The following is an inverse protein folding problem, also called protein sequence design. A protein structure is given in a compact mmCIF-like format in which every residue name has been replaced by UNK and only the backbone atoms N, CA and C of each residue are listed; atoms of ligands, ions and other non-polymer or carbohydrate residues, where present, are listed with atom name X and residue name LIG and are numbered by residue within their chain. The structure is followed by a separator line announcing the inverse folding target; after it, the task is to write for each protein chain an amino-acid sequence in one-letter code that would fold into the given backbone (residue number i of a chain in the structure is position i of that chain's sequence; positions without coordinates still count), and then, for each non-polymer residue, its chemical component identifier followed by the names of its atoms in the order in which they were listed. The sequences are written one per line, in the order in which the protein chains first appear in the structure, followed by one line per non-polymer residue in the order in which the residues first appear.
data_IF_790352728431
#
_entry.id   IF_790352728431
#
_cell.length_a   1.000
_cell.length_b   1.000
_cell.length_c   1.000
_cell.angle_alpha   90.00
_cell.angle_beta   90.00
_cell.angle_gamma   90.00
#
_symmetry.space_group_name_H-M   'P 1'
#
loop_
_entity.id
_entity.type
_entity.pdbx_description
1 polymer ?
#
# COMPACT_ATOMS: atom_id res chain seq x y z
N UNK A 1 -18.53 22.40 -11.08
CA UNK A 1 -18.19 21.54 -11.85
C UNK A 1 -17.70 20.60 -11.82
N UNK A 2 -16.00 21.14 -11.95
CA UNK A 2 -14.45 20.64 -12.41
C UNK A 2 -14.11 19.95 -10.64
N UNK A 3 -14.42 20.85 -10.05
CA UNK A 3 -13.82 20.33 -8.51
C UNK A 3 -14.98 19.35 -7.63
N UNK A 4 -15.88 19.07 -8.20
CA UNK A 4 -16.40 17.86 -7.13
C UNK A 4 -16.21 16.95 -7.96
N UNK A 5 -16.02 16.76 -9.30
CA UNK A 5 -15.53 15.42 -10.05
C UNK A 5 -14.35 15.32 -9.50
N UNK A 6 -13.30 16.08 -9.25
CA UNK A 6 -11.87 15.89 -8.73
C UNK A 6 -11.74 15.18 -7.28
N UNK A 7 -12.90 16.35 -6.44
CA UNK A 7 -13.36 15.31 -5.61
C UNK A 7 -13.84 13.63 -5.13
N UNK A 8 -14.74 13.53 -6.51
CA UNK A 8 -14.97 12.57 -6.28
C UNK A 8 -14.44 11.18 -7.34
N UNK A 9 -13.19 11.56 -7.96
CA UNK A 9 -12.47 10.98 -7.91
C UNK A 9 -11.41 10.28 -7.35
N UNK A 10 -11.24 11.20 -6.28
CA UNK A 10 -10.50 11.34 -5.01
C UNK A 10 -10.74 10.00 -4.07
N UNK A 11 -12.25 9.98 -3.78
CA UNK A 11 -13.06 9.19 -2.84
C UNK A 11 -12.97 8.17 -3.95
N UNK A 12 -13.16 7.59 -4.69
CA UNK A 12 -13.26 6.13 -5.68
C UNK A 12 -11.85 5.78 -6.18
N UNK A 13 -10.80 6.16 -6.15
CA UNK A 13 -9.59 6.42 -5.76
C UNK A 13 -9.19 5.59 -4.74
N UNK A 14 -9.04 6.54 -3.54
CA UNK A 14 -8.98 5.60 -2.26
C UNK A 14 -9.97 4.70 -1.54
N UNK A 15 -11.31 4.60 -2.82
CA UNK A 15 -11.58 3.11 -2.21
C UNK A 15 -11.23 2.23 -3.05
N UNK A 16 -10.63 2.06 -4.23
CA UNK A 16 -9.85 1.19 -4.98
C UNK A 16 -8.59 0.92 -4.41
N UNK A 17 -7.66 1.39 -3.72
CA UNK A 17 -6.45 1.18 -3.15
C UNK A 17 -7.21 0.42 -1.93
N UNK A 18 -8.38 0.47 -0.71
CA UNK A 18 -8.69 -0.29 0.06
C UNK A 18 -8.93 -1.62 -0.16
N UNK A 19 -9.92 -1.69 -1.48
CA UNK A 19 -10.25 -2.36 -1.98
C UNK A 19 -9.03 -3.65 -2.39
N UNK A 20 -8.11 -2.67 -2.73
CA UNK A 20 -7.05 -3.58 -3.28
C UNK A 20 -6.14 -4.51 -1.97
N UNK A 21 -5.69 -3.38 -1.25
CA UNK A 21 -5.41 -3.92 0.32
C UNK A 21 -5.86 -5.06 0.41
N UNK A 22 -7.42 -4.92 0.46
CA UNK A 22 -8.17 -6.20 1.52
C UNK A 22 -8.10 -7.39 0.71
N UNK A 23 -7.79 -7.30 -0.52
CA UNK A 23 -7.52 -8.22 -1.83
C UNK A 23 -8.66 -8.77 -2.59
N UNK A 24 -9.47 -7.76 -2.61
CA UNK A 24 -10.91 -7.50 -3.85
C UNK A 24 -10.60 -6.81 -4.84
N UNK A 25 -9.36 -7.71 -5.48
CA UNK A 25 -9.33 -6.74 -7.18
C UNK A 25 -9.54 -7.00 -8.13
N UNK A 26 -11.44 -7.39 -8.20
CA UNK A 26 -11.88 -6.99 -9.47
C UNK A 26 -12.48 -5.30 -9.20
N UNK A 27 -12.81 -5.02 -8.03
CA UNK A 27 -13.59 -4.26 -7.43
C UNK A 27 -12.66 -3.08 -7.57
N UNK A 28 -11.61 -3.34 -6.91
CA UNK A 28 -10.39 -2.51 -6.95
C UNK A 28 -10.00 -1.57 -8.33
N UNK A 29 -10.15 -2.93 -9.58
CA UNK A 29 -9.50 -2.27 -10.89
C UNK A 29 -10.80 -1.47 -11.27
N UNK A 30 -11.87 -1.71 -10.74
CA UNK A 30 -13.71 -1.70 -11.54
C UNK A 30 -13.36 0.41 -10.78
N UNK A 31 -13.06 0.84 -10.06
CA UNK A 31 -12.93 1.80 -8.75
C UNK A 31 -11.61 2.39 -9.51
N UNK A 32 -11.31 2.49 -9.77
CA UNK A 32 -9.77 3.02 -10.29
C UNK A 32 -10.14 3.04 -11.88
N UNK A 33 -10.73 2.50 -12.52
CA UNK A 33 -11.01 3.08 -13.79
C UNK A 33 -12.28 4.48 -13.94
N UNK A 34 -12.94 3.94 -12.95
CA UNK A 34 -14.13 5.15 -12.39
C UNK A 34 -13.47 6.67 -12.01
N UNK A 35 -12.50 6.03 -11.18
CA UNK A 35 -11.77 7.54 -10.38
C UNK A 35 -11.32 8.19 -11.90
N UNK A 36 -10.40 7.43 -12.75
CA UNK A 36 -9.57 7.80 -13.79
C UNK A 36 -11.16 8.85 -14.79
N UNK A 37 -12.28 7.96 -14.85
CA UNK A 37 -13.29 8.60 -15.99
C UNK A 37 -13.38 10.02 -15.52
N UNK A 38 -13.75 9.80 -13.73
CA UNK A 38 -13.92 11.71 -12.99
C UNK A 38 -12.92 12.22 -13.68
N UNK A 39 -11.46 12.33 -12.75
CA UNK A 39 -10.65 13.12 -13.30
C UNK A 39 -9.25 12.68 -13.27
N UNK A 40 -8.66 13.18 -14.58
CA UNK A 40 -6.52 12.49 -14.07
C UNK A 40 -5.98 13.90 -13.14
N UNK A 41 -6.19 14.21 -12.25
CA UNK A 41 -5.87 14.69 -11.54
C UNK A 41 -4.71 13.91 -10.41
N UNK A 42 -3.28 14.16 -10.41
CA UNK A 42 -2.32 13.83 -9.96
C UNK A 42 -2.86 12.52 -8.51
N UNK A 43 -3.24 13.15 -7.89
CA UNK A 43 -3.86 12.44 -6.78
C UNK A 43 -4.68 10.98 -6.83
N UNK A 44 -5.77 11.52 -7.80
CA UNK A 44 -6.28 10.63 -8.11
C UNK A 44 -5.85 9.71 -8.74
N UNK A 45 -5.02 9.66 -9.94
CA UNK A 45 -4.40 9.22 -11.08
C UNK A 45 -3.14 7.94 -10.09
N UNK A 46 -2.56 8.64 -9.12
CA UNK A 46 -1.55 7.98 -8.51
C UNK A 46 -2.35 6.86 -7.71
N UNK A 47 -4.01 6.85 -6.80
CA UNK A 47 -4.77 6.18 -6.29
C UNK A 47 -4.83 5.30 -7.06
N UNK A 48 -5.35 5.70 -8.33
CA UNK A 48 -5.71 4.26 -9.23
C UNK A 48 -4.69 3.42 -9.75
N UNK A 49 -3.53 4.12 -9.79
CA UNK A 49 -2.76 3.34 -10.41
C UNK A 49 -2.03 2.47 -9.62
N UNK A 50 -1.60 2.96 -8.41
CA UNK A 50 -1.66 2.08 -7.07
C UNK A 50 -2.47 1.10 -7.19
N UNK A 51 -4.03 1.32 -6.73
CA UNK A 51 -5.09 -0.07 -6.62
C UNK A 51 -4.94 -0.79 -7.78
N UNK A 52 -4.43 -0.68 -8.92
CA UNK A 52 -4.10 -1.56 -9.93
C UNK A 52 -2.45 -2.38 -9.95
N UNK A 53 -2.04 -1.81 -9.64
CA UNK A 53 -0.53 -2.42 -9.20
C UNK A 53 -0.73 -3.54 -8.22
N UNK A 54 -1.40 -3.19 -7.24
CA UNK A 54 -1.65 -3.45 -6.21
C UNK A 54 -2.93 -5.43 -6.49
N UNK A 55 -3.81 -4.83 -7.77
CA UNK A 55 -4.83 -5.67 -7.98
C UNK A 55 -3.81 -6.44 -9.00
N UNK A 56 -2.37 -6.47 -9.58
CA UNK A 56 -2.04 -7.20 -10.36
C UNK A 56 -1.86 -6.31 -11.96
N UNK A 57 -2.74 -5.79 -11.95
CA UNK A 57 -2.67 -4.96 -13.43
C UNK A 57 -1.64 -4.12 -13.83
N UNK A 58 -0.16 -4.66 -14.03
CA UNK A 58 0.91 -3.95 -13.77
C UNK A 58 1.19 -3.31 -14.88
N UNK A 59 0.01 -3.60 -16.55
CA UNK A 59 0.30 -3.01 -17.50
C UNK A 59 -0.09 -1.14 -17.41
N UNK A 60 -1.37 -1.26 -17.18
CA UNK A 60 -2.08 -0.10 -16.90
C UNK A 60 -1.08 0.90 -15.81
N UNK A 61 -1.01 0.30 -14.73
CA UNK A 61 -0.23 0.78 -13.62
C UNK A 61 1.04 1.06 -13.85
N UNK A 62 2.04 0.82 -14.89
CA UNK A 62 3.09 1.45 -15.50
C UNK A 62 2.45 2.35 -16.38
N UNK A 63 1.82 2.24 -17.37
CA UNK A 63 1.20 3.60 -18.16
C UNK A 63 0.87 4.46 -17.44
N UNK A 64 0.06 4.74 -16.19
CA UNK A 64 -0.18 5.98 -15.39
C UNK A 64 1.16 6.85 -14.78
N UNK A 65 2.38 5.53 -14.06
CA UNK A 65 3.45 5.93 -13.87
C UNK A 65 3.89 6.99 -14.54
N UNK A 66 4.30 6.56 -15.84
CA UNK A 66 4.93 7.36 -16.83
C UNK A 66 4.16 8.47 -17.35
N UNK A 67 3.07 8.98 -16.95
CA UNK A 67 1.67 10.09 -17.51
C UNK A 67 2.62 10.57 -16.17
N UNK A 68 2.37 10.06 -15.18
CA UNK A 68 2.57 11.18 -13.64
C UNK A 68 4.32 11.67 -13.89
N UNK A 69 4.83 10.64 -14.26
CA UNK A 69 6.32 11.55 -14.10
C UNK A 69 6.21 12.42 -15.08
N UNK A 70 5.90 12.46 -16.81
CA UNK A 70 5.88 13.43 -17.73
C UNK A 70 4.91 14.38 -17.48
N UNK A 71 4.06 14.46 -16.99
CA UNK A 71 3.09 15.54 -16.26
C UNK A 71 3.66 16.66 -15.02
N UNK A 72 4.62 15.73 -14.51
CA UNK A 72 4.68 16.43 -12.93
C UNK A 72 6.53 15.73 -12.51
N UNK A 73 6.95 15.91 -13.42
CA UNK A 73 8.50 15.70 -13.37
C UNK A 73 9.15 16.35 -12.20
N UNK A 74 8.40 17.87 -11.08
CA UNK A 74 9.25 18.31 -10.65
C UNK A 74 8.12 18.39 -9.37
N UNK A 75 7.21 18.10 -8.95
CA UNK A 75 6.32 17.90 -8.28
C UNK A 75 6.83 16.91 -6.77
N UNK A 76 7.03 17.88 -5.66
CA UNK A 76 7.30 16.72 -4.89
C UNK A 76 6.45 15.49 -3.90
N UNK A 77 5.53 15.19 -4.21
CA UNK A 77 4.63 13.98 -3.84
C UNK A 77 5.06 13.12 -4.90
N UNK A 78 5.10 13.62 -6.38
CA UNK A 78 5.62 12.29 -7.42
C UNK A 78 6.47 12.12 -7.33
N UNK A 79 8.09 12.87 -7.08
CA UNK A 79 9.31 12.45 -6.89
C UNK A 79 9.64 11.77 -6.16
N UNK A 80 9.13 12.09 -4.60
CA UNK A 80 9.85 11.34 -3.35
C UNK A 80 8.59 10.12 -2.69
N UNK A 81 7.23 10.33 -2.98
CA UNK A 81 6.29 9.27 -2.51
C UNK A 81 5.41 8.56 -3.42
N UNK A 82 4.74 9.25 -4.52
CA UNK A 82 4.03 8.70 -5.52
C UNK A 82 4.40 7.23 -6.37
N UNK A 83 5.56 7.68 -7.13
CA UNK A 83 6.43 7.29 -8.58
C UNK A 83 7.43 6.06 -7.49
N UNK A 84 8.31 6.48 -6.15
CA UNK A 84 8.97 5.27 -5.70
C UNK A 84 8.17 4.45 -4.99
N UNK A 85 6.96 4.72 -4.55
CA UNK A 85 6.10 3.27 -3.96
C UNK A 85 5.63 2.77 -5.16
N UNK A 86 4.62 3.41 -6.38
CA UNK A 86 4.56 2.65 -7.44
C UNK A 86 5.34 1.70 -8.48
N UNK A 87 6.62 1.85 -8.59
CA UNK A 87 7.58 1.67 -9.20
C UNK A 87 8.15 0.92 -8.78
N UNK A 88 8.09 0.61 -7.17
CA UNK A 88 8.73 -0.45 -6.39
C UNK A 88 7.58 -1.58 -6.38
N UNK A 89 6.15 -1.20 -6.34
CA UNK A 89 5.42 -2.04 -6.16
C UNK A 89 5.29 -3.10 -7.80
N UNK A 90 5.21 -2.00 -8.37
CA UNK A 90 5.46 -2.80 -9.74
C UNK A 90 6.81 -3.89 -10.28
N UNK A 91 8.03 -3.37 -9.75
CA UNK A 91 9.19 -4.25 -9.50
C UNK A 91 8.96 -5.53 -8.66
N UNK A 92 8.19 -5.36 -7.66
CA UNK A 92 8.16 -6.42 -6.70
C UNK A 92 6.82 -7.54 -7.51
N UNK A 93 5.77 -7.16 -8.06
CA UNK A 93 4.94 -7.66 -8.98
C UNK A 93 5.70 -8.54 -10.06
N UNK A 94 7.16 -8.06 -10.95
CA UNK A 94 7.80 -8.41 -11.73
C UNK A 94 9.00 -9.77 -11.05
N UNK A 95 9.00 -9.53 -9.39
CA UNK A 95 9.63 -10.37 -8.51
C UNK A 95 11.24 -10.23 -8.46
N UNK A 96 11.23 -8.35 -8.56
CA UNK A 96 12.84 -7.99 -8.71
C UNK A 96 12.40 -6.78 -6.70
N UNK A 97 12.78 -7.31 -5.78
CA UNK A 97 12.99 -7.05 -4.76
C UNK A 97 13.94 -5.91 -4.25
N UNK A 98 15.47 -6.22 -5.62
CA UNK A 98 16.53 -5.71 -5.68
C UNK A 98 15.88 -3.82 -6.19
N UNK A 99 15.56 -4.26 -7.17
CA UNK A 99 15.07 -2.90 -7.94
C UNK A 99 13.88 -2.50 -6.99
N UNK A 100 13.08 -2.80 -6.47
CA UNK A 100 12.48 -2.14 -5.83
C UNK A 100 12.87 -1.07 -4.07
N UNK A 101 14.00 -1.62 -4.24
CA UNK A 101 14.65 -0.82 -2.67
C UNK A 101 15.69 0.11 -3.50
N UNK A 102 16.47 0.09 -4.40
CA UNK A 102 16.97 0.98 -5.09
C UNK A 102 16.01 2.01 -5.62
N UNK A 103 14.67 1.67 -6.08
CA UNK A 103 13.41 2.73 -6.60
C UNK A 103 13.12 3.50 -5.27
N UNK A 104 12.86 3.21 -4.37
CA UNK A 104 13.09 3.58 -2.71
C UNK A 104 13.90 4.43 -1.78
N UNK A 105 14.99 4.26 -2.85
CA UNK A 105 16.46 5.08 -1.93
C UNK A 105 15.53 6.88 -1.64
N UNK A 106 15.15 7.10 -2.83
CA UNK A 106 15.01 8.89 -3.22
C UNK A 106 13.72 8.93 -2.40
N UNK A 107 12.75 7.87 -2.01
CA UNK A 107 11.90 8.55 -0.59
C UNK A 107 12.37 8.87 0.75
N UNK A 108 13.23 8.03 1.04
CA UNK A 108 14.31 8.03 2.28
C UNK A 108 14.07 9.25 3.30
N UNK A 109 14.40 10.44 2.64
CA UNK A 109 14.50 11.54 3.18
C UNK A 109 13.14 12.17 3.72
N UNK A 110 12.36 12.18 2.86
CA UNK A 110 11.09 11.95 3.29
C UNK A 110 9.77 11.49 3.19
N UNK A 111 10.06 9.77 3.59
CA UNK A 111 9.37 9.22 3.86
C UNK A 111 8.07 9.14 5.51
N UNK A 112 8.76 10.21 6.20
CA UNK A 112 7.77 10.44 7.26
C UNK A 112 7.01 11.76 7.03
N UNK A 113 7.08 12.01 5.87
CA UNK A 113 6.00 13.40 5.37
C UNK A 113 4.66 12.81 5.04
N UNK A 114 3.93 13.39 4.77
CA UNK A 114 2.58 13.68 4.85
C UNK A 114 2.30 14.25 3.56
N UNK A 115 2.04 13.05 2.21
CA UNK A 115 1.93 13.26 0.96
C UNK A 115 0.57 14.11 0.80
N UNK A 116 0.10 14.81 -0.16
CA UNK A 116 -0.80 15.45 -0.80
C UNK A 116 -2.28 14.72 -0.97
N UNK A 117 -2.04 13.00 -1.35
CA UNK A 117 -2.58 12.01 -1.25
C UNK A 117 -3.88 11.91 0.00
N UNK A 118 -2.62 11.74 1.18
CA UNK A 118 -3.37 11.01 2.46
C UNK A 118 -4.21 12.38 3.39
N UNK A 119 -3.78 13.52 2.91
CA UNK A 119 -4.92 14.68 3.26
C UNK A 119 -6.16 14.74 2.48
N UNK A 120 -6.34 14.43 1.45
CA UNK A 120 -7.31 14.81 0.73
C UNK A 120 -8.09 13.50 0.02
N UNK A 121 -7.71 12.21 0.40
CA UNK A 121 -8.38 11.40 -0.27
C UNK A 121 -8.16 9.87 0.64
N UNK A 122 -7.39 10.17 2.24
CA UNK A 122 -6.92 9.05 2.94
C UNK A 122 -6.52 7.82 2.19
N UNK A 123 -5.54 8.14 1.14
CA UNK A 123 -4.41 6.83 0.85
C UNK A 123 -3.18 7.38 0.37
N UNK A 124 -1.85 6.30 0.82
CA UNK A 124 -0.80 6.78 0.55
C UNK A 124 0.14 7.15 1.50
N UNK A 125 -0.11 6.95 3.11
CA UNK A 125 0.59 7.52 4.12
C UNK A 125 1.70 6.30 4.30
N UNK A 126 2.72 6.54 4.31
CA UNK A 126 3.77 5.80 4.62
C UNK A 126 4.12 4.74 3.34
N UNK A 127 3.37 4.95 2.19
CA UNK A 127 3.34 3.75 1.00
C UNK A 127 5.28 3.61 0.79
N UNK A 128 5.66 4.45 0.72
CA UNK A 128 7.54 3.97 0.44
C UNK A 128 7.95 3.09 1.70
N UNK A 129 7.04 2.76 3.16
CA UNK A 129 7.50 2.18 3.68
C UNK A 129 7.13 1.19 4.00
N UNK A 130 5.57 1.00 3.79
CA UNK A 130 4.49 0.11 3.61
C UNK A 130 5.62 -1.14 2.51
N UNK A 131 5.90 -0.75 1.34
CA UNK A 131 6.10 -1.54 -0.09
C UNK A 131 7.83 -2.17 0.12
N UNK A 132 8.64 -1.15 0.75
CA UNK A 132 9.94 -1.83 1.48
C UNK A 132 10.06 -2.84 2.46
N UNK A 133 8.86 -2.30 3.08
CA UNK A 133 8.94 -3.63 4.16
C UNK A 133 8.52 -4.97 2.85
N UNK A 134 7.59 -4.99 2.09
CA UNK A 134 7.18 -6.00 1.58
C UNK A 134 8.48 -6.00 0.34
N UNK A 135 9.46 -5.76 -0.15
CA UNK A 135 10.49 -6.03 -0.60
C UNK A 135 11.43 -6.47 0.21
N UNK A 136 11.17 -6.43 1.51
CA UNK A 136 11.96 -7.39 2.70
C UNK A 136 11.50 -8.41 2.76
N UNK A 137 10.25 -8.31 2.79
CA UNK A 137 9.57 -10.35 3.08
C UNK A 137 9.70 -11.04 1.40
N UNK A 138 10.14 -10.07 0.38
CA UNK A 138 10.32 -11.11 -1.08
C UNK A 138 11.43 -11.67 -1.28
N UNK A 139 12.53 -10.37 -0.06
CA UNK A 139 13.96 -10.90 -0.57
C UNK A 139 14.25 -11.66 0.66
N UNK A 140 13.42 -12.25 1.37
CA UNK A 140 13.77 -13.57 2.82
C UNK A 140 14.52 -13.01 3.82
N UNK A 141 14.27 -11.67 4.04
CA UNK A 141 14.64 -10.29 4.69
C UNK A 141 13.93 -10.07 6.26
N UNK A 142 13.30 -11.04 6.41
CA UNK A 142 12.56 -10.88 7.99
C UNK A 142 12.10 -10.14 9.29
N UNK A 143 13.45 -10.22 9.56
CA UNK A 143 13.73 -8.73 11.12
C UNK A 143 13.80 -7.42 10.11
N UNK A 144 14.16 -6.94 9.09
CA UNK A 144 14.73 -6.16 8.38
C UNK A 144 13.17 -5.48 7.91
N UNK A 145 12.27 -6.42 7.27
CA UNK A 145 11.09 -6.51 6.92
C UNK A 145 10.10 -6.06 8.20
N UNK A 146 10.52 -6.08 9.64
CA UNK A 146 9.58 -6.15 11.08
C UNK A 146 9.51 -4.99 11.69
N UNK A 147 10.97 -4.25 11.32
CA UNK A 147 11.13 -2.92 11.90
C UNK A 147 10.71 -2.12 10.56
N UNK A 148 10.61 -2.46 9.26
CA UNK A 148 9.87 -1.21 7.93
C UNK A 148 8.48 -0.97 8.84
N UNK A 149 7.83 -2.38 9.03
CA UNK A 149 6.23 -2.27 9.69
C UNK A 149 5.67 -2.08 10.87
N UNK A 150 7.23 -2.24 11.63
CA UNK A 150 7.01 -1.40 13.31
C UNK A 150 6.97 0.08 13.17
N UNK A 151 8.24 0.33 12.06
CA UNK A 151 8.14 1.84 12.03
C UNK A 151 6.51 2.97 11.59
N UNK A 152 5.75 2.03 10.73
CA UNK A 152 4.17 2.02 10.44
C UNK A 152 3.62 2.45 11.51
N UNK A 153 3.40 1.38 12.56
CA UNK A 153 2.87 1.11 13.89
C UNK A 153 3.17 2.63 14.85
N UNK A 154 4.47 2.50 15.06
CA UNK A 154 5.16 4.12 15.37
C UNK A 154 4.59 5.02 15.17
N UNK A 155 4.31 5.31 13.67
CA UNK A 155 3.92 6.56 13.00
C UNK A 155 2.08 7.17 13.02
N UNK A 156 1.91 6.53 13.58
CA UNK A 156 -0.05 5.96 13.60
C UNK A 156 -0.55 7.43 13.25
N UNK A 157 0.00 8.58 14.05
CA UNK A 157 -0.83 9.82 13.37
C UNK A 157 -0.52 10.42 11.89
N UNK A 158 0.40 9.73 11.22
CA UNK A 158 0.69 9.93 9.56
C UNK A 158 -0.12 9.06 9.01
N UNK A 159 -0.37 7.84 9.45
CA UNK A 159 -1.53 6.75 8.73
C UNK A 159 -2.96 7.15 8.86
N UNK A 160 -2.95 7.84 10.27
CA UNK A 160 -4.71 8.27 10.65
C UNK A 160 -5.58 7.34 9.95
N UNK A 161 -6.41 6.93 8.76
CA UNK A 161 -7.34 5.44 8.19
C UNK A 161 -6.97 4.72 7.24
N UNK A 162 -5.57 5.30 6.99
CA UNK A 162 -5.00 4.46 5.85
C UNK A 162 -5.37 2.89 6.20
N UNK A 163 -5.20 1.81 5.52
CA UNK A 163 -5.16 0.63 5.63
C UNK A 163 -4.10 -0.35 5.27
N UNK A 164 -2.65 0.72 5.23
CA UNK A 164 -1.39 0.46 5.62
C UNK A 164 -1.51 0.21 7.45
N UNK A 165 -1.64 0.93 7.97
CA UNK A 165 -2.43 1.24 9.91
C UNK A 165 -2.32 -0.25 10.16
N UNK A 166 -3.32 -1.33 9.87
CA UNK A 166 -3.80 -2.37 10.12
C UNK A 166 -3.26 -3.38 9.62
N UNK A 167 -2.99 -3.51 8.31
CA UNK A 167 -2.14 -4.35 7.41
C UNK A 167 -0.59 -4.59 7.93
N UNK A 168 0.10 -3.40 8.22
CA UNK A 168 1.07 -3.73 9.36
C UNK A 168 1.65 -4.63 10.35
N UNK A 169 0.27 -4.78 11.18
CA UNK A 169 -0.55 -5.98 12.15
C UNK A 169 0.28 -7.26 11.52
N UNK A 170 -0.41 -7.32 10.39
CA UNK A 170 -0.90 -8.56 9.71
C UNK A 170 0.59 -8.82 8.87
N UNK A 171 1.71 -7.80 8.06
CA UNK A 171 2.88 -8.31 7.61
C UNK A 171 3.99 -8.21 8.87
N UNK A 172 3.60 -7.46 9.99
CA UNK A 172 4.64 -8.33 11.00
C UNK A 172 4.81 -9.51 11.56
N UNK A 173 2.96 -9.94 11.75
CA UNK A 173 3.20 -11.15 11.75
C UNK A 173 4.06 -12.26 10.63
N UNK A 174 3.85 -11.86 9.42
CA UNK A 174 4.77 -12.90 8.13
C UNK A 174 6.27 -12.84 8.71
N UNK A 175 6.36 -11.41 8.64
CA UNK A 175 7.75 -11.12 9.38
C UNK A 175 8.55 -11.75 10.38
N UNK A 176 7.95 -11.96 11.25
CA UNK A 176 8.31 -12.45 12.55
C UNK A 176 8.30 -13.85 12.60
N UNK A 177 6.97 -14.58 11.57
CA UNK A 177 7.29 -16.35 11.03
C UNK A 177 7.72 -16.72 10.73
N UNK A 178 8.81 -15.63 8.98
CA UNK A 178 9.88 -15.49 8.28
C UNK A 178 10.73 -15.46 9.19
N UNK A 179 11.07 -14.95 9.86
CA UNK A 179 12.70 -15.00 11.21
C UNK A 179 12.69 -16.49 12.09
N UNK A 180 11.69 -16.67 12.10
CA UNK A 180 11.61 -18.51 12.72
C UNK A 180 10.55 -17.73 14.05
N UNK A 181 10.05 -16.80 14.44
CA UNK A 181 9.82 -16.27 15.68
C UNK A 181 8.38 -16.52 15.85
N UNK A 182 7.97 -17.52 16.45
CA UNK A 182 6.43 -17.72 16.30
C UNK A 182 5.88 -16.99 17.89
N UNK A 183 6.46 -16.66 18.64
CA UNK A 183 5.59 -15.93 19.69
C UNK A 183 5.49 -14.39 19.24
N UNK A 184 6.43 -14.03 18.67
CA UNK A 184 5.50 -12.55 18.50
C UNK A 184 4.98 -12.65 17.23
N UNK A 185 4.92 -14.00 16.29
CA UNK A 185 4.25 -13.40 14.91
C UNK A 185 2.58 -13.84 15.51
N UNK A 186 2.62 -14.82 16.63
CA UNK A 186 1.32 -15.06 17.01
C UNK A 186 0.96 -14.08 17.40
N UNK A 187 1.52 -13.34 18.52
CA UNK A 187 1.24 -11.78 18.71
C UNK A 187 0.69 -10.82 17.94
N UNK A 188 1.52 -10.75 16.56
CA UNK A 188 1.01 -9.80 15.51
C UNK A 188 -0.01 -10.06 14.97
N UNK A 189 -0.49 -11.38 14.59
CA UNK A 189 -1.66 -12.13 14.07
C UNK A 189 -2.79 -11.40 14.95
N UNK A 190 -2.10 -11.93 16.34
CA UNK A 190 -3.97 -11.76 17.14
C UNK A 190 -4.24 -10.00 17.46
N UNK A 191 -3.12 -8.91 17.33
CA UNK A 191 -3.54 -7.81 17.38
C UNK A 191 -4.34 -7.42 16.13
N UNK A 192 -3.76 -7.92 14.98
CA UNK A 192 -4.58 -7.82 13.73
C UNK A 192 -5.74 -8.34 13.83
N UNK A 193 -6.40 -9.99 13.90
CA UNK A 193 -7.72 -10.13 14.19
C UNK A 193 -8.40 -9.57 15.13
N UNK A 194 -8.02 -9.17 16.31
CA UNK A 194 -8.90 -8.20 17.52
C UNK A 194 -9.08 -6.64 16.73
N UNK A 195 -8.25 -5.83 16.25
CA UNK A 195 -8.61 -4.88 15.26
C UNK A 195 -9.43 -5.33 14.27
N UNK A 196 -9.90 -6.75 13.73
CA UNK A 196 -11.06 -6.67 13.07
C UNK A 196 -11.83 -7.59 13.52
N UNK A 197 -12.01 -8.08 14.62
CA UNK A 197 -13.09 -8.71 14.81
C UNK A 197 -14.69 -8.66 14.72
N UNK A 198 -14.78 -7.29 13.98
CA UNK A 198 -15.96 -6.77 13.42
C UNK A 198 -16.10 -6.47 12.18
N UNK A 199 -14.53 -6.89 10.88
CA UNK A 199 -14.44 -6.95 9.68
C UNK A 199 -15.67 -7.48 9.03
N UNK A 200 -16.00 -7.46 7.76
CA UNK A 200 -16.33 -8.62 7.02
C UNK A 200 -15.65 -9.59 6.70
N UNK A 201 -16.67 -10.62 7.23
CA UNK A 201 -15.80 -11.80 7.37
C UNK A 201 -15.23 -12.72 5.58
N UNK A 202 -15.98 -12.23 4.84
CA UNK A 202 -15.25 -12.75 3.69
C UNK A 202 -14.39 -12.20 2.75
N UNK A 203 -13.98 -10.79 3.65
CA UNK A 203 -12.61 -10.28 3.35
C UNK A 203 -11.69 -10.88 3.07
N UNK A 204 -11.04 -11.22 1.65
CA UNK A 204 -9.71 -11.75 1.28
C UNK A 204 -8.46 -12.36 2.21
N UNK A 205 -7.90 -10.69 2.28
CA UNK A 205 -7.24 -10.49 3.25
C UNK A 205 -7.34 -10.84 4.84
N UNK A 206 -8.57 -10.91 5.73
CA UNK A 206 -8.75 -11.66 6.95
C UNK A 206 -9.06 -13.12 6.53
N UNK A 207 -9.25 -13.54 5.89
CA UNK A 207 -9.48 -15.36 5.77
C UNK A 207 -8.04 -15.38 5.27
N UNK A 208 -7.09 -14.98 4.62
CA UNK A 208 -5.93 -15.37 4.60
C UNK A 208 -5.13 -15.22 6.15
N UNK A 209 -5.03 -14.25 6.70
CA UNK A 209 -4.94 -13.94 7.84
C UNK A 209 -5.33 -14.94 8.79
N UNK A 210 -6.17 -15.07 8.79
CA UNK A 210 -6.75 -16.35 9.95
C UNK A 210 -6.08 -17.61 9.92
N UNK A 211 -5.84 -18.37 8.08
CA UNK A 211 -5.28 -19.23 7.55
C UNK A 211 -3.91 -19.40 8.43
N UNK A 212 -3.08 -18.43 8.14
CA UNK A 212 -2.07 -18.06 8.48
C UNK A 212 -1.74 -17.92 9.84
N UNK A 213 -2.72 -17.35 10.57
CA UNK A 213 -2.38 -17.70 12.35
C UNK A 213 -2.71 -18.98 12.14
N UNK A 214 -3.29 -19.92 12.08
CA UNK A 214 -3.83 -21.46 12.14
C UNK A 214 -2.74 -22.17 12.51
N UNK A 215 -1.63 -21.79 11.43
CA UNK A 215 -0.02 -22.38 11.10
C UNK A 215 0.33 -22.52 11.84
N UNK A 216 0.49 -21.32 12.86
CA UNK A 216 1.32 -21.09 14.14
C UNK A 216 1.04 -21.33 15.25
N UNK A 217 -0.13 -21.90 15.75
CA UNK A 217 -0.82 -22.48 16.96
C UNK A 217 -0.32 -23.94 17.00
#
# INVERSE_FOLDING_TARGET
QASQRERAALWEAGAAVRDAFFGNASEARKRAMAALELSKNREAEYGAAFALALSGDSSQAQALADDLERRFPLDTSVRFSFLPALCAHLALNHGDASQAFELLQVAVPHELGVPRSSVSGEFGALYPVYVRGEARLAAHQGAEAAAEFQKILDHRGIVVSDPVGVLAHLQLGRAFAMSGDKTRAKTAYQDFLTLWKDADPDLPILQQAKAEYATLQ
#
